data_IF_262880383861
#
_entry.id   IF_262880383861
#
_cell.length_a   1.000
_cell.length_b   1.000
_cell.length_c   1.000
_cell.angle_alpha   90.00
_cell.angle_beta   90.00
_cell.angle_gamma   90.00
#
_symmetry.space_group_name_H-M   'P 1'
#
loop_
_entity.id
_entity.type
_entity.pdbx_description
1 polymer ?
#
# COMPACT_ATOMS: atom_id res chain seq x y z
N UNK A 1 1.32 -16.10 -19.92
CA UNK A 1 1.51 -14.28 -19.92
C UNK A 1 0.80 -13.96 -20.18
N UNK A 2 -0.44 -13.15 -20.12
CA UNK A 2 -1.03 -11.91 -20.86
C UNK A 2 -0.32 -10.41 -21.00
N UNK A 3 -0.81 -10.15 -22.17
CA UNK A 3 -0.42 -8.78 -23.00
C UNK A 3 -0.02 -7.97 -21.68
N UNK A 4 -1.01 -7.51 -21.21
CA UNK A 4 -1.02 -6.58 -20.07
C UNK A 4 0.13 -7.10 -19.26
N UNK A 5 0.30 -8.19 -18.49
CA UNK A 5 1.12 -8.54 -17.84
C UNK A 5 2.53 -8.60 -18.36
N UNK A 6 2.85 -8.55 -19.39
CA UNK A 6 3.99 -8.12 -20.00
C UNK A 6 4.47 -6.50 -19.81
N UNK A 7 3.24 -6.08 -20.18
CA UNK A 7 3.32 -4.67 -20.00
C UNK A 7 3.70 -4.24 -18.40
N UNK A 8 2.95 -4.67 -17.48
CA UNK A 8 3.32 -3.99 -15.97
C UNK A 8 4.91 -4.99 -15.47
N UNK A 9 5.68 -6.20 -16.24
CA UNK A 9 6.79 -6.52 -15.85
C UNK A 9 7.64 -5.51 -16.68
N UNK A 10 7.43 -5.13 -17.82
CA UNK A 10 7.94 -4.32 -18.74
C UNK A 10 8.66 -2.76 -17.97
N UNK A 11 7.24 -2.48 -17.51
CA UNK A 11 7.30 -0.74 -16.96
C UNK A 11 8.61 -1.10 -15.90
N UNK A 12 8.17 -1.98 -15.18
CA UNK A 12 8.98 -1.67 -13.65
C UNK A 12 10.27 -2.62 -13.49
N UNK A 13 10.51 -3.05 -14.93
CA UNK A 13 11.88 -4.39 -15.11
C UNK A 13 12.98 -3.37 -15.03
N UNK A 14 13.38 -2.26 -14.41
CA UNK A 14 14.32 -1.50 -14.26
C UNK A 14 14.48 -0.86 -12.55
N UNK A 15 12.76 -0.79 -12.48
CA UNK A 15 13.21 -0.29 -11.18
C UNK A 15 13.73 -0.85 -9.88
N UNK A 16 14.39 0.03 -8.77
CA UNK A 16 14.78 -0.39 -7.55
C UNK A 16 13.83 -1.62 -6.82
N UNK A 17 14.33 -2.25 -6.15
CA UNK A 17 13.88 -3.70 -5.30
C UNK A 17 14.50 -3.76 -4.22
N UNK A 18 13.95 -4.15 -3.11
CA UNK A 18 14.62 -4.04 -1.89
C UNK A 18 14.12 -5.21 -1.35
N UNK A 19 14.85 -6.21 -0.38
CA UNK A 19 14.16 -7.12 0.16
C UNK A 19 13.26 -6.74 1.05
N UNK A 20 12.08 -7.48 1.46
CA UNK A 20 11.00 -7.13 2.58
C UNK A 20 12.05 -7.78 3.78
N UNK A 21 12.25 -7.11 4.95
CA UNK A 21 12.56 -7.70 5.94
C UNK A 21 12.03 -8.49 6.85
N UNK A 22 12.42 -8.95 7.82
CA UNK A 22 12.03 -10.30 8.10
C UNK A 22 11.82 -10.67 9.57
N UNK A 23 12.26 -9.35 10.65
CA UNK A 23 12.04 -9.83 12.13
C UNK A 23 11.08 -9.35 12.73
N UNK A 24 9.38 -8.91 12.06
CA UNK A 24 8.53 -8.71 13.08
C UNK A 24 7.19 -9.27 11.94
N UNK A 25 6.28 -9.75 12.85
CA UNK A 25 5.31 -9.65 12.46
C UNK A 25 4.18 -8.89 11.06
N UNK A 26 4.76 -7.90 11.16
CA UNK A 26 3.80 -6.83 10.07
C UNK A 26 5.23 -6.97 8.68
N UNK A 27 6.23 -7.30 8.96
CA UNK A 27 6.67 -7.93 7.84
C UNK A 27 6.51 -9.50 7.02
N UNK A 28 6.23 -9.91 8.22
CA UNK A 28 5.44 -11.90 7.97
C UNK A 28 4.05 -11.33 7.38
N UNK A 29 3.55 -10.41 7.66
CA UNK A 29 2.23 -9.90 7.12
C UNK A 29 2.59 -9.66 5.79
N UNK A 30 3.30 -8.65 5.71
CA UNK A 30 3.45 -8.10 4.15
C UNK A 30 4.00 -9.50 3.44
N UNK A 31 5.04 -10.19 3.91
CA UNK A 31 5.59 -11.17 2.78
C UNK A 31 4.37 -12.15 1.87
N UNK A 32 3.51 -12.75 2.87
CA UNK A 32 2.58 -13.66 3.18
C UNK A 32 1.67 -13.31 1.59
N UNK A 33 1.13 -11.59 2.06
CA UNK A 33 0.55 -10.99 1.09
C UNK A 33 1.11 -10.07 0.02
N UNK A 34 2.07 -9.55 -0.19
CA UNK A 34 2.81 -8.76 -1.24
C UNK A 34 4.03 -9.36 -1.65
N UNK A 35 4.81 -10.05 -0.75
CA UNK A 35 5.80 -11.04 -1.35
C UNK A 35 7.27 -10.48 -0.89
N UNK A 36 8.20 -10.68 -1.18
CA UNK A 36 9.50 -11.07 -0.64
C UNK A 36 10.70 -9.53 -1.01
N UNK A 37 10.41 -8.63 -1.84
CA UNK A 37 10.61 -7.83 -2.47
C UNK A 37 9.63 -6.28 -2.15
N UNK A 38 10.06 -5.30 -2.18
CA UNK A 38 9.26 -4.52 -2.43
C UNK A 38 9.97 -3.61 -4.01
N UNK A 39 8.89 -2.51 -4.67
CA UNK A 39 9.06 -2.49 -5.88
C UNK A 39 9.32 -0.86 -5.37
N UNK A 40 10.40 -0.11 -6.23
CA UNK A 40 10.10 1.55 -6.16
C UNK A 40 9.63 1.95 -7.40
N UNK A 41 8.25 1.96 -7.22
CA UNK A 41 7.35 2.39 -8.50
C UNK A 41 7.25 3.72 -8.50
N UNK A 42 7.23 4.49 -9.79
CA UNK A 42 7.24 5.83 -10.34
C UNK A 42 6.50 6.37 -11.30
N UNK A 43 5.71 7.88 -11.26
CA UNK A 43 4.93 7.82 -11.83
C UNK A 43 4.35 9.30 -11.52
N UNK A 44 3.82 10.25 -12.18
CA UNK A 44 2.96 11.49 -11.99
C UNK A 44 4.11 12.18 -10.89
N UNK A 45 5.22 12.41 -11.07
CA UNK A 45 6.39 13.26 -10.36
C UNK A 45 6.92 12.55 -9.28
N UNK A 46 6.15 11.42 -8.83
CA UNK A 46 6.66 10.88 -7.68
C UNK A 46 6.90 9.27 -7.81
N UNK A 47 7.64 8.67 -6.62
CA UNK A 47 8.46 7.39 -6.44
C UNK A 47 7.75 7.16 -4.88
N UNK A 48 7.12 5.98 -5.12
CA UNK A 48 7.20 4.97 -3.70
C UNK A 48 7.46 3.65 -3.45
N UNK A 49 7.80 3.17 -2.60
CA UNK A 49 8.11 2.01 -2.28
C UNK A 49 6.62 0.95 -2.02
N UNK A 50 6.47 0.19 -3.38
CA UNK A 50 4.92 -0.31 -3.16
C UNK A 50 5.58 -1.87 -2.47
N UNK A 51 4.85 -2.86 -1.82
CA UNK A 51 5.33 -3.63 -0.77
C UNK A 51 4.86 -4.83 -1.64
N UNK A 52 4.15 -4.55 -3.39
CA UNK A 52 4.23 -5.61 -4.07
C UNK A 52 3.47 -5.45 -5.35
N UNK A 53 3.46 -5.96 -6.02
CA UNK A 53 2.41 -5.60 -7.27
C UNK A 53 2.01 -7.32 -8.40
N UNK A 54 0.86 -7.01 -8.20
CA UNK A 54 -0.05 -7.80 -8.87
C UNK A 54 0.18 -8.01 -10.17
N UNK A 55 1.31 -8.70 -10.96
CA UNK A 55 1.84 -8.39 -12.32
C UNK A 55 0.61 -8.99 -13.19
N UNK A 56 -0.57 -9.88 -12.94
CA UNK A 56 -1.64 -10.16 -13.73
C UNK A 56 -2.60 -8.66 -13.69
N UNK A 57 -3.10 -8.28 -12.61
CA UNK A 57 -4.06 -7.60 -12.45
C UNK A 57 -3.72 -5.93 -12.74
N UNK A 58 -2.41 -5.51 -12.40
CA UNK A 58 -1.79 -4.07 -12.35
C UNK A 58 -1.86 -3.89 -10.90
N UNK A 59 -2.53 -4.18 -10.08
CA UNK A 59 -2.89 -3.74 -8.61
C UNK A 59 -1.76 -3.21 -7.73
N UNK A 60 -1.22 -2.44 -7.55
CA UNK A 60 -0.31 -2.02 -6.23
C UNK A 60 -0.28 -2.41 -5.18
N UNK A 61 0.31 -3.36 -3.83
CA UNK A 61 -0.14 -4.04 -2.83
C UNK A 61 0.32 -3.49 -1.96
N UNK A 62 -0.39 -3.22 -0.65
CA UNK A 62 0.13 -2.32 0.53
C UNK A 62 -0.21 -2.85 1.78
N UNK A 63 0.40 -3.48 2.30
CA UNK A 63 0.08 -4.69 3.88
C UNK A 63 0.53 -3.35 4.93
N UNK A 64 -0.96 -3.43 5.50
CA UNK A 64 -1.09 -2.37 6.61
C UNK A 64 -1.15 -3.62 7.92
N UNK A 65 -0.20 -4.39 8.71
CA UNK A 65 -0.65 -5.18 10.16
C UNK A 65 -1.06 -4.20 11.20
N UNK A 66 -2.02 -4.34 11.94
CA UNK A 66 -2.86 -3.98 12.90
C UNK A 66 -2.15 -4.93 14.86
N UNK A 67 -0.87 -4.59 14.89
CA UNK A 67 -0.60 -5.41 16.05
C UNK A 67 -1.52 -5.17 17.47
N UNK A 68 -2.08 -3.95 17.97
CA UNK A 68 -2.78 -3.85 18.67
C UNK A 68 -3.55 -2.40 18.70
N UNK A 69 -5.25 -3.23 18.26
CA UNK A 69 -6.22 -2.50 17.84
C UNK A 69 -6.77 -1.03 18.48
N UNK A 70 -6.55 -1.03 19.78
CA UNK A 70 -7.24 -0.30 21.11
C UNK A 70 -5.35 0.72 21.17
N UNK A 71 -4.65 0.87 20.15
CA UNK A 71 -3.56 1.47 20.34
C UNK A 71 -3.28 2.22 19.00
N UNK A 72 -4.31 1.51 17.92
CA UNK A 72 -3.90 1.46 16.42
C UNK A 72 -3.94 2.83 16.40
N UNK A 73 -3.33 3.98 15.55
CA UNK A 73 -3.51 5.14 14.62
C UNK A 73 -4.97 5.34 13.62
N UNK A 74 -4.79 4.17 13.43
CA UNK A 74 -5.75 3.72 11.85
C UNK A 74 -7.14 2.91 12.59
N UNK A 75 -7.83 2.83 13.79
CA UNK A 75 -8.19 2.65 14.48
C UNK A 75 -9.65 3.46 15.02
N UNK A 76 -11.03 3.53 15.48
CA UNK A 76 -11.43 4.51 16.03
C UNK A 76 -12.58 3.84 17.05
N UNK A 77 -12.60 4.19 18.77
CA UNK A 77 -11.49 4.89 19.38
C UNK A 77 -9.82 4.24 19.08
N UNK A 78 -9.23 4.87 19.24
CA UNK A 78 -7.94 4.74 19.18
C UNK A 78 -7.27 5.76 20.67
N UNK A 79 -6.29 4.68 21.55
CA UNK A 79 -5.78 5.38 22.69
C UNK A 79 -4.31 5.51 22.49
N UNK A 80 -4.04 5.82 20.97
CA UNK A 80 -2.44 6.25 20.64
C UNK A 80 -2.40 7.64 21.28
N UNK A 81 -1.50 8.47 21.65
CA UNK A 81 -1.29 9.21 22.10
C UNK A 81 -1.43 10.19 20.78
N UNK A 82 -2.23 11.70 20.74
CA UNK A 82 -2.85 12.71 19.59
C UNK A 82 -1.18 12.61 19.32
N UNK A 83 -0.77 13.30 19.44
CA UNK A 83 0.64 13.60 19.08
C UNK A 83 1.44 12.76 17.62
N UNK A 84 1.40 11.85 18.28
CA UNK A 84 2.15 10.02 17.82
C UNK A 84 1.04 9.75 16.26
N UNK A 85 -0.30 9.78 16.67
CA UNK A 85 -1.07 9.43 16.03
C UNK A 85 -1.32 10.25 14.77
N UNK A 86 -1.15 11.49 15.31
CA UNK A 86 -1.39 12.61 14.06
C UNK A 86 -0.01 12.56 13.13
N UNK A 87 1.22 12.46 13.93
CA UNK A 87 2.09 12.05 13.45
C UNK A 87 2.49 10.52 11.97
N UNK A 88 1.75 9.55 12.57
CA UNK A 88 1.39 8.27 11.72
C UNK A 88 0.27 8.87 10.34
N UNK A 89 -0.80 9.03 11.24
CA UNK A 89 -1.60 9.36 9.98
C UNK A 89 -1.13 10.70 9.00
N UNK A 90 -0.39 11.44 9.02
CA UNK A 90 0.40 12.21 8.25
C UNK A 90 1.11 11.63 7.14
N UNK A 91 2.08 10.83 7.71
CA UNK A 91 2.87 10.12 7.27
C UNK A 91 2.56 8.91 6.19
N UNK A 92 1.44 8.30 6.66
CA UNK A 92 0.67 7.51 5.97
C UNK A 92 -0.27 8.48 4.55
N UNK A 93 -0.69 9.47 4.86
CA UNK A 93 -1.54 10.39 4.11
C UNK A 93 -0.44 10.73 2.97
N UNK A 94 0.61 11.00 2.97
CA UNK A 94 2.07 11.39 2.06
C UNK A 94 1.82 10.12 1.36
N UNK A 95 1.95 8.98 1.76
CA UNK A 95 1.88 7.39 1.01
C UNK A 95 0.85 7.13 0.27
N UNK A 96 -0.17 7.28 0.67
CA UNK A 96 -1.23 7.58 -0.62
C UNK A 96 -1.34 8.26 -1.44
N UNK A 97 -0.81 9.47 -0.92
CA UNK A 97 -1.04 10.87 -2.33
C UNK A 97 0.17 10.52 -2.92
N UNK A 98 1.27 9.83 -2.70
CA UNK A 98 2.28 9.12 -3.70
C UNK A 98 1.89 8.41 -4.48
N UNK A 99 0.74 7.18 -3.68
CA UNK A 99 0.25 5.88 -4.87
C UNK A 99 -0.60 6.50 -5.57
N UNK A 100 -1.28 7.42 -5.01
CA UNK A 100 -2.45 8.05 -6.22
C UNK A 100 -1.91 9.08 -7.40
N UNK A 101 -0.36 9.73 -7.31
CA UNK A 101 0.15 10.25 -8.37
C UNK A 101 0.65 9.48 -9.10
N UNK A 102 1.20 7.97 -8.47
CA UNK A 102 1.63 7.03 -9.26
C UNK A 102 0.62 6.43 -10.45
N UNK A 103 -0.57 5.74 -9.62
CA UNK A 103 -1.81 5.32 -10.15
C UNK A 103 -2.31 5.97 -11.13
N UNK A 104 -2.87 7.03 -10.77
CA UNK A 104 -3.21 7.74 -11.68
C UNK A 104 -2.85 8.95 -12.31
N UNK A 105 -1.72 8.16 -13.16
CA UNK A 105 -0.72 8.83 -14.17
C UNK A 105 -0.95 7.97 -15.24
N UNK A 106 -1.71 7.73 -16.31
CA UNK A 106 -1.91 7.57 -17.86
C UNK A 106 -0.62 6.62 -17.76
N UNK A 107 0.41 7.31 -18.10
CA UNK A 107 1.63 6.84 -18.60
C UNK A 107 1.89 5.16 -18.05
N UNK A 108 1.98 5.14 -17.06
CA UNK A 108 1.70 3.80 -15.66
C UNK A 108 0.70 2.74 -16.44
N UNK A 109 0.88 1.70 -16.34
CA UNK A 109 0.43 0.31 -16.38
C UNK A 109 -0.57 -0.20 -15.09
N UNK A 110 0.04 0.47 -14.06
CA UNK A 110 -1.23 -0.30 -12.57
C UNK A 110 -2.07 1.01 -12.46
N UNK A 111 -2.82 0.12 -11.86
CA UNK A 111 -4.48 0.59 -12.48
C UNK A 111 -5.37 0.80 -11.02
N UNK A 112 -4.72 0.50 -9.53
CA UNK A 112 -5.15 0.40 -8.39
C UNK A 112 -4.54 0.04 -7.05
N UNK A 113 -4.94 0.60 -6.39
CA UNK A 113 -4.03 -0.16 -4.63
C UNK A 113 -4.66 -1.18 -3.93
N UNK A 114 -4.22 -2.25 -3.50
CA UNK A 114 -5.11 -2.99 -2.77
C UNK A 114 -4.54 -2.59 -1.08
N UNK A 115 -5.26 -2.19 -0.30
CA UNK A 115 -5.00 -2.27 0.90
C UNK A 115 -4.75 -3.09 1.68
N UNK A 116 -4.20 -3.83 2.60
CA UNK A 116 -4.11 -5.50 2.98
C UNK A 116 -4.35 -5.02 4.17
N UNK A 117 -5.15 -5.26 5.26
CA UNK A 117 -5.47 -5.09 6.61
C UNK A 117 -5.64 -6.52 7.43
N UNK A 118 -5.23 -6.80 8.73
CA UNK A 118 -5.49 -8.11 9.28
C UNK A 118 -7.13 -7.94 9.89
N UNK A 119 -7.63 -6.88 10.21
CA UNK A 119 -8.49 -5.91 11.16
C UNK A 119 -9.60 -5.43 10.34
N UNK A 120 -11.02 -5.79 10.57
CA UNK A 120 -12.10 -5.05 9.77
C UNK A 120 -12.11 -3.38 10.56
N UNK A 121 -11.77 -3.04 11.41
CA UNK A 121 -11.59 -2.07 12.31
C UNK A 121 -10.47 -0.93 11.82
N UNK A 122 -10.12 -1.17 10.66
CA UNK A 122 -9.05 -0.40 10.32
C UNK A 122 -9.55 0.11 8.51
N UNK A 123 -10.50 -1.00 8.52
CA UNK A 123 -10.95 -0.42 6.80
C UNK A 123 -11.32 0.64 6.48
N UNK A 124 -12.62 1.67 7.47
CA UNK A 124 -13.17 2.74 7.28
C UNK A 124 -11.88 3.67 7.08
N UNK A 125 -10.33 3.89 7.86
CA UNK A 125 -9.84 4.45 8.11
C UNK A 125 -8.71 4.57 6.23
N UNK A 126 -8.73 3.34 6.11
CA UNK A 126 -7.82 3.40 4.63
C UNK A 126 -8.83 4.13 3.14
N UNK A 127 -9.89 3.40 3.53
CA UNK A 127 -11.37 3.43 2.57
C UNK A 127 -11.42 5.02 2.71
N UNK A 128 -11.00 5.80 4.02
CA UNK A 128 -11.19 7.21 3.44
C UNK A 128 -9.99 8.08 2.93
N UNK A 129 -9.05 7.53 2.86
CA UNK A 129 -7.72 7.51 2.05
C UNK A 129 -7.84 7.70 0.58
N UNK A 130 -8.36 6.19 -0.05
CA UNK A 130 -8.66 5.82 -1.24
C UNK A 130 -9.82 7.04 -1.96
N UNK A 131 -10.40 7.37 -0.55
CA UNK A 131 -11.25 8.71 -1.60
C UNK A 131 -10.80 9.79 -1.60
N UNK A 132 -10.10 10.04 0.08
CA UNK A 132 -9.42 11.32 -0.06
C UNK A 132 -8.60 12.01 -1.46
N UNK A 133 -7.80 11.13 -2.10
CA UNK A 133 -6.82 10.97 -3.01
C UNK A 133 -7.09 10.73 -4.37
N UNK A 134 -8.79 10.74 -4.64
CA UNK A 134 -9.58 9.85 -5.71
C UNK A 134 -8.57 8.89 -6.01
N UNK A 135 -8.17 7.92 -5.11
CA UNK A 135 -7.08 6.86 -5.70
C UNK A 135 -8.57 5.48 -5.60
N UNK A 136 -7.89 4.78 -7.32
CA UNK A 136 -8.28 3.52 -7.33
C UNK A 136 -8.28 2.85 -5.97
N UNK A 137 -9.05 1.72 -6.00
CA UNK A 137 -8.34 0.58 -4.62
C UNK A 137 -9.82 0.41 -3.96
N UNK A 138 -9.33 -0.73 -3.31
CA UNK A 138 -9.65 -1.52 -2.14
C UNK A 138 -9.03 -1.68 -1.16
N UNK A 139 -9.86 -2.16 0.17
CA UNK A 139 -9.23 -2.21 1.06
C UNK A 139 -9.80 -3.87 1.58
N UNK A 140 -9.01 -4.97 1.96
CA UNK A 140 -9.07 -6.16 1.83
C UNK A 140 -8.84 -6.91 2.93
N UNK A 141 -9.36 -7.51 4.17
CA UNK A 141 -9.11 -7.85 5.59
C UNK A 141 -8.74 -9.80 5.16
N UNK A 142 -7.47 -9.96 5.10
CA UNK A 142 -6.80 -10.84 5.66
C UNK A 142 -6.19 -11.37 6.76
N UNK A 143 -6.65 -12.41 7.44
CA UNK A 143 -5.83 -12.65 9.08
C UNK A 143 -4.50 -13.72 9.18
#
# INVERSE_FOLDING_TARGET
>A
MSEFSNRVQEWMRDFPRKPTPTYSQRHEFQIRHCGVEEVRVRGGGEEIWADGINLQTGELLEAKFIEHPANSPYVNPSSAPPFIRNKIVSEVKEEFRRYAAVINDPETPVIELQVIVNIEEAVPFFESLLSQFNLPGSVIVMP
#
